data_IF_364775554532
#
_entry.id   IF_364775554532
#
_cell.length_a   1.000
_cell.length_b   1.000
_cell.length_c   1.000
_cell.angle_alpha   90.00
_cell.angle_beta   90.00
_cell.angle_gamma   90.00
#
_symmetry.space_group_name_H-M   'P 1'
#
loop_
_entity.id
_entity.type
_entity.pdbx_description
1 polymer ?
#
# COMPACT_ATOMS: atom_id res chain seq x y z
N UNK A 1 11.67 6.94 23.12
CA UNK A 1 11.85 7.45 21.45
C UNK A 1 11.11 6.61 20.89
N UNK A 2 10.51 7.84 19.82
CA UNK A 2 9.84 7.56 18.71
C UNK A 2 10.80 6.51 17.23
N UNK A 3 9.83 5.25 17.38
CA UNK A 3 10.21 4.16 16.23
C UNK A 3 9.70 4.65 14.64
N UNK A 4 8.76 5.38 14.87
CA UNK A 4 7.97 5.43 13.56
C UNK A 4 8.60 6.46 12.22
N UNK A 5 7.88 6.13 11.16
CA UNK A 5 8.98 7.00 10.19
C UNK A 5 7.90 7.25 9.05
N UNK A 6 7.73 7.89 8.43
CA UNK A 6 6.65 8.81 7.59
C UNK A 6 7.63 8.48 6.33
N UNK A 7 7.49 8.08 5.14
CA UNK A 7 7.77 7.52 3.47
C UNK A 7 6.34 8.38 2.92
N UNK A 8 7.02 9.45 2.20
CA UNK A 8 5.71 9.77 1.20
C UNK A 8 6.20 10.04 -0.18
N UNK A 9 5.29 9.97 -1.31
CA UNK A 9 6.33 10.00 -2.45
C UNK A 9 4.50 10.17 -3.50
N UNK A 10 4.27 10.63 -4.43
CA UNK A 10 3.94 10.64 -5.65
C UNK A 10 4.12 10.32 -6.53
N UNK A 11 3.37 10.12 -8.15
CA UNK A 11 3.42 9.82 -9.12
C UNK A 11 2.14 10.66 -10.33
N UNK A 12 2.89 10.83 -11.16
CA UNK A 12 1.59 11.45 -12.24
C UNK A 12 1.12 10.24 -13.16
N UNK A 13 -0.16 9.95 -13.09
CA UNK A 13 -0.82 8.77 -14.53
C UNK A 13 -1.76 8.97 -15.11
N UNK A 14 -1.64 8.79 -16.10
CA UNK A 14 -2.28 9.55 -17.39
C UNK A 14 -3.69 8.29 -17.48
N UNK A 15 -4.04 8.53 -16.41
CA UNK A 15 -5.74 7.72 -16.53
C UNK A 15 -6.48 8.41 -15.22
N UNK A 16 -7.75 7.99 -15.65
CA UNK A 16 -8.70 8.55 -14.64
C UNK A 16 -8.55 8.44 -13.24
N UNK A 17 -8.81 9.27 -12.16
CA UNK A 17 -8.93 8.96 -11.08
C UNK A 17 -9.69 7.84 -10.20
N UNK A 18 -10.75 7.81 -11.08
CA UNK A 18 -11.83 6.48 -10.95
C UNK A 18 -11.13 5.22 -10.90
N UNK A 19 -10.18 5.10 -12.13
CA UNK A 19 -9.60 4.22 -12.59
C UNK A 19 -8.33 3.75 -11.91
N UNK A 20 -7.76 4.67 -11.44
CA UNK A 20 -6.34 4.57 -10.25
C UNK A 20 -6.71 4.49 -9.22
N UNK A 21 -8.12 4.53 -8.84
CA UNK A 21 -8.74 4.34 -7.57
C UNK A 21 -9.13 2.69 -7.05
N UNK A 22 -9.56 2.07 -8.33
CA UNK A 22 -9.71 0.58 -9.13
C UNK A 22 -8.44 -0.17 -8.93
N UNK A 23 -7.11 0.23 -9.47
CA UNK A 23 -5.93 -0.05 -9.30
C UNK A 23 -5.55 -0.20 -7.67
N UNK A 24 -5.93 0.15 -7.27
CA UNK A 24 -5.77 0.08 -5.46
C UNK A 24 -6.23 -0.78 -4.84
N UNK A 25 -8.20 -0.71 -4.98
CA UNK A 25 -8.87 -1.49 -4.31
C UNK A 25 -9.21 -2.74 -5.06
N UNK A 26 -9.25 -2.95 -5.99
CA UNK A 26 -9.23 -4.21 -6.56
C UNK A 26 -7.95 -5.45 -6.50
N UNK A 27 -8.67 -5.97 -5.51
CA UNK A 27 -7.72 -7.13 -5.52
C UNK A 27 -6.92 -7.71 -6.70
N UNK A 28 -7.37 -7.86 -7.93
CA UNK A 28 -6.60 -8.92 -8.56
C UNK A 28 -6.06 -7.69 -9.52
N UNK A 29 -5.93 -6.60 -9.19
CA UNK A 29 -5.48 -5.23 -9.91
C UNK A 29 -4.32 -5.05 -8.65
N UNK A 30 -4.62 -5.08 -8.08
CA UNK A 30 -2.91 -4.64 -6.79
C UNK A 30 -2.18 -6.01 -7.22
N UNK A 31 -2.25 -7.20 -7.24
CA UNK A 31 -1.49 -8.20 -7.29
C UNK A 31 -0.38 -7.89 -8.58
N UNK A 32 -0.88 -6.99 -9.35
CA UNK A 32 -0.14 -6.48 -10.73
C UNK A 32 0.88 -5.71 -10.26
N UNK A 33 0.85 -4.80 -9.56
CA UNK A 33 1.74 -4.37 -9.04
C UNK A 33 2.47 -4.17 -8.03
N UNK A 34 1.92 -5.02 -6.71
CA UNK A 34 2.31 -5.28 -5.34
C UNK A 34 3.78 -5.28 -5.61
N UNK A 35 4.66 -5.52 -4.42
CA UNK A 35 6.00 -6.53 -4.70
C UNK A 35 5.48 -7.93 -4.70
N UNK A 36 5.94 -8.51 -5.76
CA UNK A 36 5.77 -10.01 -5.45
C UNK A 36 5.68 -11.28 -4.40
N UNK A 37 6.64 -10.18 -3.28
CA UNK A 37 6.93 -11.04 -2.44
C UNK A 37 5.56 -10.21 -1.03
N UNK A 38 4.89 -9.39 -1.51
CA UNK A 38 3.37 -9.10 -0.87
C UNK A 38 2.23 -10.05 -1.68
N UNK A 39 1.48 -10.60 -0.74
CA UNK A 39 0.01 -10.91 -1.25
C UNK A 39 -0.97 -10.37 -0.13
N UNK A 40 -2.09 -9.59 -0.54
CA UNK A 40 -3.15 -9.55 -0.29
C UNK A 40 -4.50 -10.28 -0.21
N UNK A 41 -5.04 -10.65 1.08
CA UNK A 41 -6.48 -11.83 1.15
C UNK A 41 -7.51 -11.08 1.85
N UNK A 42 -8.63 -11.53 1.77
CA UNK A 42 -10.11 -11.24 2.57
C UNK A 42 -9.61 -11.56 4.02
N UNK A 43 -9.70 -10.64 5.17
CA UNK A 43 -9.85 -11.47 6.18
C UNK A 43 -11.03 -12.50 6.30
N UNK A 44 -12.27 -12.16 6.22
CA UNK A 44 -13.28 -13.08 6.10
C UNK A 44 -13.58 -13.54 4.58
N UNK A 45 -15.15 -14.03 4.62
CA UNK A 45 -15.47 -14.82 2.89
C UNK A 45 -14.96 -13.58 1.77
N UNK A 46 -15.11 -12.49 1.99
CA UNK A 46 -14.81 -11.10 0.59
C UNK A 46 -13.95 -10.31 0.68
N UNK A 47 -13.07 -9.94 -0.09
CA UNK A 47 -12.44 -8.92 -0.37
C UNK A 47 -13.20 -7.32 0.08
N UNK A 48 -12.93 -6.51 1.08
CA UNK A 48 -13.41 -5.41 1.50
C UNK A 48 -13.58 -4.13 1.19
N UNK A 49 -13.01 -3.49 0.45
CA UNK A 49 -12.19 -1.87 0.70
C UNK A 49 -13.09 -1.08 0.92
N UNK A 50 -14.27 -1.12 1.82
CA UNK A 50 -15.04 -0.01 2.45
C UNK A 50 -15.14 0.50 4.12
N UNK A 51 -15.01 1.15 4.31
CA UNK A 51 -15.07 1.75 5.45
C UNK A 51 -14.93 0.48 6.63
N UNK A 52 -14.06 -0.04 7.54
CA UNK A 52 -14.44 -1.08 8.57
C UNK A 52 -13.96 -2.22 7.75
N UNK A 53 -13.85 -2.31 6.03
CA UNK A 53 -13.31 -3.24 5.82
C UNK A 53 -11.61 -3.91 5.86
N UNK A 54 -11.76 -5.41 6.07
CA UNK A 54 -10.77 -6.02 6.77
C UNK A 54 -10.02 -6.74 5.80
N UNK A 55 -8.56 -6.76 5.74
CA UNK A 55 -7.66 -7.33 4.98
C UNK A 55 -6.72 -8.28 5.49
N UNK A 56 -5.77 -9.17 4.83
CA UNK A 56 -4.33 -9.17 5.25
C UNK A 56 -3.31 -9.16 4.14
N UNK A 57 -2.57 -8.56 4.91
CA UNK A 57 -1.23 -9.01 3.71
C UNK A 57 -0.16 -9.27 4.74
N UNK A 58 -0.02 -10.42 3.50
CA UNK A 58 1.28 -11.28 3.92
C UNK A 58 2.45 -11.55 3.37
N UNK A 59 3.72 -10.96 3.71
CA UNK A 59 5.04 -11.09 3.28
C UNK A 59 5.39 -12.67 2.85
N UNK A 60 5.82 -13.07 1.98
CA UNK A 60 6.14 -14.28 1.31
C UNK A 60 7.48 -14.52 1.45
N UNK A 61 8.39 -14.42 2.94
CA UNK A 61 9.63 -15.12 3.12
C UNK A 61 9.60 -16.62 3.41
N UNK A 62 10.85 -17.24 3.18
CA UNK A 62 10.47 -18.77 3.16
C UNK A 62 11.16 -18.77 4.70
N UNK A 63 10.11 -19.90 5.27
CA UNK A 63 10.17 -20.16 6.86
C UNK A 63 9.61 -19.43 7.61
N UNK A 64 9.53 -18.15 7.23
CA UNK A 64 8.59 -17.07 7.71
C UNK A 64 7.53 -16.09 7.02
N UNK A 65 6.24 -16.19 8.14
CA UNK A 65 5.12 -15.71 6.82
C UNK A 65 4.58 -14.32 7.14
N UNK A 66 5.11 -13.15 8.13
CA UNK A 66 4.62 -12.28 8.92
C UNK A 66 3.70 -11.70 7.98
N UNK A 67 1.79 -11.26 8.74
CA UNK A 67 0.67 -11.42 8.39
C UNK A 67 0.42 -9.82 8.98
N UNK A 68 0.32 -9.27 8.34
CA UNK A 68 -0.77 -7.78 8.86
C UNK A 68 -1.76 -7.66 8.54
N UNK A 69 -2.98 -7.62 9.89
CA UNK A 69 -4.70 -7.29 9.37
C UNK A 69 -4.50 -5.96 9.03
N UNK A 70 -5.02 -5.38 7.97
CA UNK A 70 -5.03 -4.19 8.08
C UNK A 70 -7.05 -3.99 7.74
N UNK A 71 -7.13 -2.25 8.26
CA UNK A 71 -8.58 -1.79 7.94
C UNK A 71 -8.62 -0.66 7.23
N UNK A 72 -9.58 -0.84 6.95
CA UNK A 72 -9.86 0.61 6.17
C UNK A 72 -10.40 1.29 7.05
N UNK A 73 -9.24 2.50 7.44
CA UNK A 73 -9.93 3.40 8.68
C UNK A 73 -10.51 4.98 8.09
N UNK A 74 -10.32 5.16 6.70
CA UNK A 74 -11.03 6.18 5.94
C UNK A 74 -11.08 5.83 4.94
N UNK A 75 -12.66 6.07 3.68
CA UNK A 75 -13.04 5.86 2.60
C UNK A 75 -13.85 6.91 1.64
N UNK A 76 -13.72 7.43 1.03
CA UNK A 76 -13.92 8.86 -0.26
C UNK A 76 -13.56 8.23 -1.42
N UNK A 77 -14.30 8.57 -2.46
CA UNK A 77 -14.26 8.66 -3.91
C UNK A 77 -12.45 9.02 -4.10
N UNK A 78 -12.00 8.13 -4.33
CA UNK A 78 -10.10 8.95 -4.44
C UNK A 78 -9.57 8.82 -3.81
N UNK A 79 -9.46 7.62 -2.01
CA UNK A 79 -8.92 7.74 -0.86
C UNK A 79 -9.68 6.93 -0.32
N UNK A 80 -8.25 6.18 -0.16
CA UNK A 80 -8.83 4.62 1.03
C UNK A 80 -7.11 5.26 2.26
N UNK A 81 -7.91 4.37 2.80
CA UNK A 81 -6.31 4.85 4.34
C UNK A 81 -6.80 3.28 5.06
N UNK A 82 -5.62 2.80 5.08
CA UNK A 82 -5.61 1.30 5.23
C UNK A 82 -4.86 1.26 6.91
N UNK A 83 -5.18 1.37 8.02
CA UNK A 83 -4.35 0.99 9.25
C UNK A 83 -3.71 -0.21 9.26
N UNK A 84 -2.79 -0.92 9.81
CA UNK A 84 -2.51 -1.85 9.62
C UNK A 84 -1.58 -2.54 10.92
N UNK A 85 -1.69 -3.57 11.94
CA UNK A 85 -1.56 -4.52 12.83
C UNK A 85 -0.40 -5.30 12.69
N UNK A 86 0.59 -5.74 13.30
CA UNK A 86 1.48 -7.06 13.57
C UNK A 86 2.80 -7.04 13.61
N UNK A 87 4.11 -7.04 12.63
CA UNK A 87 4.62 -6.88 13.09
C UNK A 87 5.11 -5.34 12.67
N UNK A 88 4.51 -4.89 11.50
CA UNK A 88 4.53 -3.38 11.68
C UNK A 88 3.08 -2.97 12.19
N UNK A 89 3.02 -1.44 12.56
CA UNK A 89 2.11 -0.95 12.84
C UNK A 89 1.84 0.70 12.35
N UNK A 90 0.96 0.97 11.59
CA UNK A 90 0.67 2.12 11.05
C UNK A 90 -0.38 2.84 9.98
N UNK A 91 -0.30 2.96 9.18
CA UNK A 91 -0.77 3.80 7.90
C UNK A 91 -0.61 3.65 6.73
N UNK A 92 -1.12 3.24 6.13
CA UNK A 92 -1.06 3.63 4.45
C UNK A 92 -1.80 4.17 3.58
N UNK A 93 -1.92 5.42 3.38
CA UNK A 93 -2.73 6.27 2.65
C UNK A 93 -2.46 6.81 0.76
N UNK A 94 -3.68 6.28 0.52
CA UNK A 94 -3.59 6.54 -1.47
C UNK A 94 -4.79 7.40 -1.40
N UNK A 95 -4.14 8.81 -1.99
CA UNK A 95 -4.98 9.37 -2.46
C UNK A 95 -5.16 9.56 -4.20
N UNK A 96 -6.01 9.77 -4.69
CA UNK A 96 -5.72 9.39 -6.16
C UNK A 96 -6.49 11.12 -6.31
N UNK A 97 -6.09 12.23 -6.72
CA UNK A 97 -6.02 13.50 -7.11
C UNK A 97 -5.93 14.05 -8.82
N UNK A 98 -7.45 14.06 -9.02
CA UNK A 98 -7.46 14.66 -10.56
C UNK A 98 -6.93 15.64 -10.90
N UNK A 99 -6.29 15.31 -11.88
CA UNK A 99 -5.60 16.58 -12.44
C UNK A 99 -6.19 17.05 -14.22
N UNK A 100 -5.35 17.87 -14.88
CA UNK A 100 -5.96 18.24 -16.36
C UNK A 100 -6.16 16.52 -17.08
N UNK A 101 -5.12 15.75 -17.26
CA UNK A 101 -5.07 14.42 -18.20
C UNK A 101 -4.74 13.50 -17.73
N UNK A 102 -4.84 13.62 -16.46
CA UNK A 102 -4.68 12.35 -15.62
C UNK A 102 -4.98 12.52 -14.14
N UNK A 103 -4.13 11.66 -13.42
CA UNK A 103 -4.25 11.50 -11.84
C UNK A 103 -2.89 11.65 -11.15
N UNK A 104 -2.84 12.64 -10.04
CA UNK A 104 -1.65 12.67 -9.41
C UNK A 104 -1.98 11.61 -7.97
N UNK A 105 -1.05 10.89 -7.94
CA UNK A 105 -1.06 9.40 -6.97
C UNK A 105 -0.18 9.88 -5.90
N UNK A 106 -0.88 9.86 -4.53
CA UNK A 106 0.08 10.25 -3.56
C UNK A 106 -0.37 9.09 -2.77
N UNK A 107 0.97 8.31 -2.18
CA UNK A 107 0.98 7.19 -1.41
C UNK A 107 1.63 7.86 -0.05
N UNK A 108 1.02 7.94 1.56
CA UNK A 108 1.86 8.01 2.29
C UNK A 108 1.58 6.96 3.37
N UNK A 109 2.87 6.73 3.73
CA UNK A 109 3.12 5.43 4.41
C UNK A 109 3.56 5.43 5.90
N UNK A 110 2.87 5.32 6.82
CA UNK A 110 3.42 5.67 8.17
C UNK A 110 3.58 4.29 9.17
N UNK A 111 4.46 4.12 9.72
CA UNK A 111 4.88 2.85 10.71
C UNK A 111 5.74 2.97 11.75
N UNK A 112 5.28 2.25 12.56
CA UNK A 112 6.50 1.99 13.48
C UNK A 112 6.84 0.78 13.46
N UNK A 113 7.90 -0.01 14.08
CA UNK A 113 8.23 -0.95 14.40
C UNK A 113 8.39 -1.37 16.25
N UNK A 114 7.11 -1.90 16.66
CA UNK A 114 7.06 -1.94 18.05
C UNK A 114 8.54 -2.75 18.58
N UNK A 115 8.69 -3.81 18.32
CA UNK A 115 10.11 -4.52 18.70
C UNK A 115 11.22 -3.96 18.52
N UNK A 116 12.21 -3.34 19.10
CA UNK A 116 13.49 -2.71 19.10
C UNK A 116 14.44 -3.57 18.63
N UNK A 117 14.44 -4.75 18.71
CA UNK A 117 15.40 -5.27 17.64
C UNK A 117 15.39 -5.58 16.61
N UNK A 118 13.79 -5.78 16.31
CA UNK A 118 13.78 -5.62 14.95
C UNK A 118 13.50 -4.36 14.31
N UNK A 119 13.13 -3.39 14.80
CA UNK A 119 13.39 -1.93 14.23
C UNK A 119 14.73 -1.90 14.08
N UNK A 120 15.72 -2.40 15.47
CA UNK A 120 16.87 -1.61 15.06
C UNK A 120 17.50 -2.73 13.31
N UNK A 121 17.27 -3.83 13.21
CA UNK A 121 17.57 -4.67 12.22
C UNK A 121 16.79 -3.91 10.43
N UNK A 122 15.44 -3.76 10.88
CA UNK A 122 15.12 -2.75 9.37
C UNK A 122 15.52 -1.36 9.59
N UNK A 123 16.13 -0.47 10.31
CA UNK A 123 16.60 0.82 10.07
C UNK A 123 18.22 0.76 10.04
N UNK A 124 18.94 -0.47 9.93
CA UNK A 124 20.37 -0.77 9.26
C UNK A 124 19.94 -1.02 7.96
N UNK A 125 19.17 -1.59 7.46
CA UNK A 125 19.44 -2.58 6.38
C UNK A 125 18.14 -2.50 5.32
N UNK A 126 16.73 -2.02 5.96
CA UNK A 126 15.90 -2.22 5.20
C UNK A 126 15.02 -0.93 4.62
N UNK A 127 15.41 0.39 5.19
CA UNK A 127 14.93 0.99 5.19
C UNK A 127 14.83 1.42 3.72
N UNK A 128 15.90 1.93 3.44
CA UNK A 128 16.39 2.23 1.82
C UNK A 128 15.53 1.26 1.01
N UNK A 129 15.90 0.27 1.08
CA UNK A 129 15.10 -1.04 0.26
C UNK A 129 13.41 -0.61 0.34
N UNK A 130 13.19 -0.07 1.72
CA UNK A 130 11.51 0.01 1.54
C UNK A 130 10.79 1.06 0.92
N UNK A 131 11.74 2.01 0.51
CA UNK A 131 11.81 3.62 -0.13
C UNK A 131 12.06 2.78 -1.33
N UNK A 132 12.57 2.60 -2.00
CA UNK A 132 13.33 1.85 -3.31
C UNK A 132 11.62 0.98 -3.68
N UNK A 133 11.18 0.00 -3.01
CA UNK A 133 10.14 -1.12 -3.21
C UNK A 133 9.11 0.04 -3.60
N UNK A 134 8.87 0.88 -2.87
CA UNK A 134 7.83 2.04 -2.83
C UNK A 134 7.46 2.45 -3.99
N UNK A 135 8.83 3.22 -4.64
CA UNK A 135 9.19 3.87 -6.01
C UNK A 135 8.89 2.59 -7.05
N UNK A 136 9.66 1.78 -7.28
CA UNK A 136 8.98 0.71 -7.94
C UNK A 136 7.45 -0.27 -7.72
N UNK A 137 6.86 0.06 -6.96
CA UNK A 137 5.41 -0.21 -6.98
C UNK A 137 4.66 1.07 -7.66
N UNK A 138 4.88 2.10 -7.64
CA UNK A 138 4.15 3.26 -8.16
C UNK A 138 4.46 3.26 -9.63
N UNK A 139 5.58 3.31 -9.65
CA UNK A 139 5.98 2.98 -11.38
C UNK A 139 5.16 1.47 -12.02
N UNK A 140 4.82 0.57 -11.30
CA UNK A 140 4.12 -0.53 -11.96
C UNK A 140 2.95 -0.17 -12.00
N UNK A 141 1.98 0.13 -10.57
CA UNK A 141 0.90 0.93 -10.65
C UNK A 141 0.40 1.88 -12.52
N UNK A 142 1.79 2.77 -12.50
CA UNK A 142 1.26 3.61 -13.09
C UNK A 142 1.19 2.77 -14.59
N UNK A 143 2.21 2.15 -15.03
CA UNK A 143 1.73 0.88 -16.20
C UNK A 143 0.84 0.47 -16.10
N UNK A 144 0.01 0.04 -14.87
CA UNK A 144 -1.35 -1.20 -15.15
C UNK A 144 -2.43 -0.04 -15.67
N UNK A 145 -2.23 1.08 -14.46
CA UNK A 145 -3.25 2.20 -14.84
C UNK A 145 -3.26 2.50 -16.34
N UNK A 146 -2.86 3.06 -16.82
CA UNK A 146 -2.52 3.57 -18.40
C UNK A 146 -2.76 2.27 -19.35
N UNK A 147 -2.19 1.15 -19.12
CA UNK A 147 -2.66 0.65 -20.24
C UNK A 147 -4.18 0.25 -20.01
N UNK A 148 -4.65 0.12 -18.95
CA UNK A 148 -6.19 -0.10 -19.19
C UNK A 148 -7.13 0.85 -19.52
N UNK A 149 -6.54 2.35 -19.70
CA UNK A 149 -7.09 3.35 -19.94
C UNK A 149 -7.42 3.43 -21.70
N UNK A 150 -6.63 2.71 -22.05
CA UNK A 150 -6.42 2.86 -23.33
C UNK A 150 -6.91 1.88 -23.98
#
# INVERSE_FOLDING_TARGET
MSTGQVLEQFIYIQASATLVESCITDRGLMHRWLNPALRCEPFDAEWNTDLDGKSRFIIQIPLLKPTLVSTVVEREPGLVVWAFDGFFRGRDRWECQPEANGTRLLNRFEFEIPNPIIWLGFNTFAAKWTQQDMQAQLQRLKRVAESLEN
#
